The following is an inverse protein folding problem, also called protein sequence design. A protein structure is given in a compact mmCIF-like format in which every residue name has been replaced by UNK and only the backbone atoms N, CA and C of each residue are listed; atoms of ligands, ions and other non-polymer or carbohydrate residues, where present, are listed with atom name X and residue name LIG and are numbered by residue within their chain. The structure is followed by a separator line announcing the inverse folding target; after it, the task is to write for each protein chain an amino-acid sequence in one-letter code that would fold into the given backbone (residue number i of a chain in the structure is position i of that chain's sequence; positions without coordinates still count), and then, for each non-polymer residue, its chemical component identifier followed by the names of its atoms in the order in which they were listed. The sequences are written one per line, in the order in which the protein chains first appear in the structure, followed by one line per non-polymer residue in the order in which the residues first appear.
data_IF_098811516435
#
_entry.id   IF_098811516435
#
_cell.length_a   1.000
_cell.length_b   1.000
_cell.length_c   1.000
_cell.angle_alpha   90.00
_cell.angle_beta   90.00
_cell.angle_gamma   90.00
#
_symmetry.space_group_name_H-M   'P 1'
#
loop_
_entity.id
_entity.type
_entity.pdbx_description
1 polymer ?
#
# COMPACT_ATOMS: atom_id res chain seq x y z
N UNK A 1 9.94 23.54 25.21
CA UNK A 1 9.87 22.38 24.12
C UNK A 1 10.69 23.41 23.13
N UNK A 2 11.91 22.85 22.86
CA UNK A 2 12.66 23.18 21.93
C UNK A 2 12.50 22.95 20.32
N UNK A 3 13.48 23.66 19.16
CA UNK A 3 12.99 23.30 17.62
C UNK A 3 13.34 22.07 17.48
N UNK A 4 14.14 21.73 18.36
CA UNK A 4 14.80 20.20 18.06
C UNK A 4 13.75 19.22 18.73
N UNK A 5 13.38 18.95 19.49
CA UNK A 5 12.45 18.55 20.21
C UNK A 5 11.30 18.16 19.01
N UNK A 6 10.70 19.25 18.55
CA UNK A 6 9.54 19.28 17.98
C UNK A 6 9.71 18.39 16.34
N UNK A 7 11.19 18.58 15.69
CA UNK A 7 12.01 18.03 14.52
C UNK A 7 12.40 16.63 14.86
N UNK A 8 12.19 16.22 15.83
CA UNK A 8 12.90 14.94 16.33
C UNK A 8 11.48 13.69 16.72
N UNK A 9 10.40 14.61 17.30
CA UNK A 9 8.95 14.17 17.34
C UNK A 9 8.50 13.85 15.68
N UNK A 10 8.48 14.85 15.08
CA UNK A 10 7.90 14.74 13.23
C UNK A 10 8.52 13.76 12.77
N UNK A 11 9.97 13.45 12.97
CA UNK A 11 10.98 12.51 12.58
C UNK A 11 10.46 10.92 12.96
N UNK A 12 10.05 10.85 13.76
CA UNK A 12 9.78 9.51 14.40
C UNK A 12 8.42 9.23 14.50
N UNK A 13 7.59 10.20 14.00
CA UNK A 13 6.03 9.96 13.85
C UNK A 13 6.28 9.68 12.05
N UNK A 14 6.83 10.30 11.56
CA UNK A 14 6.74 9.72 9.67
C UNK A 14 7.59 8.37 9.91
N UNK A 15 8.84 8.47 10.59
CA UNK A 15 8.81 6.69 10.73
C UNK A 15 7.95 5.65 11.22
N UNK A 16 7.69 5.91 12.52
CA UNK A 16 6.34 5.26 12.26
C UNK A 16 5.26 4.99 11.41
N UNK A 17 5.09 6.04 10.53
CA UNK A 17 3.62 5.71 10.15
C UNK A 17 3.90 5.08 8.71
N UNK A 18 5.59 5.14 8.33
CA UNK A 18 5.82 4.59 7.01
C UNK A 18 5.83 2.71 7.48
N UNK A 19 6.63 2.52 8.65
CA UNK A 19 6.76 1.65 9.16
C UNK A 19 5.23 0.63 9.29
N UNK A 20 4.17 1.40 9.70
CA UNK A 20 2.65 0.31 9.80
C UNK A 20 2.09 0.96 8.23
N UNK A 21 2.03 1.85 7.59
CA UNK A 21 1.32 1.83 6.16
C UNK A 21 2.17 1.12 5.07
N UNK A 22 3.38 0.85 5.05
CA UNK A 22 4.36 0.26 4.26
C UNK A 22 3.79 -1.30 4.13
N UNK A 23 3.91 -1.90 4.76
CA UNK A 23 3.60 -3.53 4.34
C UNK A 23 2.24 -3.14 3.97
N UNK A 24 1.39 -2.30 4.34
CA UNK A 24 -0.27 -2.62 3.70
C UNK A 24 -0.06 -2.12 2.25
N UNK A 25 0.82 -1.34 1.63
CA UNK A 25 0.45 -0.34 0.79
C UNK A 25 0.96 -1.25 -0.16
N UNK A 26 2.66 -1.88 0.11
CA UNK A 26 3.18 -3.27 -0.77
C UNK A 26 2.84 -4.04 -1.15
N UNK A 27 1.80 -5.10 -0.17
CA UNK A 27 0.92 -5.66 -0.29
C UNK A 27 -0.42 -5.18 -1.51
N UNK A 28 -0.93 -3.95 -1.29
CA UNK A 28 -1.73 -3.74 -1.96
C UNK A 28 -1.41 -3.67 -3.17
N UNK A 29 -0.04 -3.14 -3.53
CA UNK A 29 0.56 -3.10 -4.70
C UNK A 29 1.25 -4.00 -5.72
N UNK A 30 1.46 -5.23 -4.84
CA UNK A 30 1.78 -6.52 -5.80
C UNK A 30 0.63 -7.09 -6.30
N UNK A 31 -0.72 -7.19 -5.01
CA UNK A 31 -1.85 -7.99 -6.02
C UNK A 31 -2.55 -7.14 -6.78
N UNK A 32 -2.80 -5.83 -6.68
CA UNK A 32 -3.14 -4.83 -7.62
C UNK A 32 -2.38 -4.92 -8.94
N UNK A 33 -0.98 -4.99 -9.31
CA UNK A 33 -0.15 -5.38 -10.53
C UNK A 33 -0.59 -6.52 -11.02
N UNK A 34 -0.61 -7.53 -10.04
CA UNK A 34 -0.52 -8.65 -10.96
C UNK A 34 -1.61 -9.39 -11.37
N UNK A 35 -3.01 -9.11 -11.00
CA UNK A 35 -3.67 -8.91 -11.31
C UNK A 35 -4.40 -7.50 -12.73
N UNK A 36 -3.63 -6.69 -12.67
CA UNK A 36 -3.79 -5.46 -13.97
C UNK A 36 -2.92 -6.56 -14.89
N UNK A 37 -1.60 -7.37 -15.08
CA UNK A 37 -1.10 -7.97 -15.45
C UNK A 37 -1.87 -9.10 -16.14
N UNK A 38 -2.46 -10.01 -15.30
CA UNK A 38 -3.53 -11.04 -15.44
C UNK A 38 -4.96 -10.62 -16.36
N UNK A 39 -5.46 -9.38 -15.78
CA UNK A 39 -6.43 -9.03 -16.51
C UNK A 39 -6.04 -8.71 -18.03
N UNK A 40 -4.96 -8.05 -18.17
CA UNK A 40 -4.62 -7.45 -19.59
C UNK A 40 -3.87 -8.32 -20.43
N UNK A 41 -3.08 -9.73 -19.73
CA UNK A 41 -3.28 -11.22 -20.66
C UNK A 41 -4.08 -11.79 -21.04
N UNK A 42 -5.57 -12.27 -20.35
CA UNK A 42 -6.43 -12.59 -20.61
C UNK A 42 -7.51 -11.66 -21.35
N UNK A 43 -7.77 -10.75 -21.39
CA UNK A 43 -8.53 -9.39 -21.77
C UNK A 43 -10.10 -9.55 -21.13
N UNK A 44 -9.96 -9.76 -19.47
CA UNK A 44 -10.98 -9.91 -18.91
C UNK A 44 -10.90 -8.75 -18.17
N UNK A 45 -12.06 -7.86 -18.31
CA UNK A 45 -12.09 -6.75 -17.89
C UNK A 45 -13.20 -6.33 -16.39
N UNK A 46 -13.21 -7.62 -15.94
CA UNK A 46 -14.61 -8.04 -14.98
C UNK A 46 -13.69 -6.74 -13.58
N UNK A 47 -14.43 -5.98 -12.75
CA UNK A 47 -14.39 -5.19 -11.62
C UNK A 47 -14.66 -6.41 -10.09
N UNK A 48 -14.55 -7.76 -10.57
CA UNK A 48 -14.58 -8.32 -9.12
C UNK A 48 -13.36 -9.06 -9.09
N UNK A 49 -12.19 -9.29 -10.39
CA UNK A 49 -11.40 -9.99 -10.04
C UNK A 49 -10.12 -8.81 -9.69
N UNK A 50 -10.46 -7.15 -9.51
CA UNK A 50 -9.70 -6.63 -9.16
C UNK A 50 -9.81 -6.21 -7.49
N UNK A 51 -10.90 -6.46 -7.52
CA UNK A 51 -11.95 -6.44 -5.44
C UNK A 51 -10.93 -7.18 -5.02
N UNK A 52 -11.47 -8.91 -5.40
CA UNK A 52 -10.93 -9.63 -4.20
C UNK A 52 -9.84 -9.92 -3.98
N UNK A 53 -8.37 -9.75 -4.46
CA UNK A 53 -7.41 -9.99 -4.61
C UNK A 53 -6.55 -8.88 -3.13
N UNK A 54 -7.05 -7.42 -3.64
CA UNK A 54 -6.80 -6.36 -2.65
C UNK A 54 -7.55 -6.50 -1.17
N UNK A 55 -8.83 -7.29 -1.02
CA UNK A 55 -8.93 -7.41 0.10
C UNK A 55 -8.62 -8.59 1.23
N UNK A 56 -7.85 -9.16 0.15
CA UNK A 56 -6.80 -10.53 0.65
C UNK A 56 -5.41 -9.91 1.28
N UNK A 57 -4.98 -9.01 0.47
CA UNK A 57 -3.86 -8.54 0.16
C UNK A 57 -3.47 -7.31 1.25
N UNK A 58 -4.67 -6.32 1.37
CA UNK A 58 -4.33 -5.21 2.61
C UNK A 58 -5.37 -5.73 3.43
#
# INVERSE_FOLDING_TARGET
MTVETVIAVGRSALELTIALAGPVLLFGLVAGLGVSIFQALTQINEITLTFIPKIVAT
#
